data_IF_930010515838
#
_entry.id   IF_930010515838
#
_cell.length_a   1.000
_cell.length_b   1.000
_cell.length_c   1.000
_cell.angle_alpha   90.00
_cell.angle_beta   90.00
_cell.angle_gamma   90.00
#
_symmetry.space_group_name_H-M   'P 1'
#
loop_
_entity.id
_entity.type
_entity.pdbx_description
1 polymer ?
#
# COMPACT_ATOMS: atom_id res chain seq x y z
N UNK A 1 28.67 -18.44 -17.66
CA UNK A 1 27.56 -19.20 -17.79
C UNK A 1 26.36 -18.77 -18.23
N UNK A 2 26.15 -18.26 -16.86
CA UNK A 2 24.52 -17.76 -16.78
C UNK A 2 23.89 -16.91 -17.98
N UNK A 3 24.53 -15.70 -18.32
CA UNK A 3 24.12 -14.93 -19.54
C UNK A 3 24.05 -15.84 -20.48
N UNK A 4 24.84 -16.42 -21.21
CA UNK A 4 24.74 -17.41 -22.32
C UNK A 4 23.35 -18.66 -21.97
N UNK A 5 23.22 -19.35 -20.99
CA UNK A 5 22.03 -19.75 -20.55
C UNK A 5 20.71 -19.01 -20.72
N UNK A 6 21.02 -17.82 -20.05
CA UNK A 6 19.42 -17.03 -20.77
C UNK A 6 19.13 -17.04 -21.96
N UNK A 7 20.43 -16.70 -22.71
CA UNK A 7 19.93 -16.03 -24.14
C UNK A 7 19.50 -17.58 -24.77
N UNK A 8 19.96 -18.35 -24.39
CA UNK A 8 19.28 -19.99 -24.73
C UNK A 8 17.86 -20.05 -24.49
N UNK A 9 17.50 -19.55 -23.07
CA UNK A 9 15.81 -19.75 -22.89
C UNK A 9 15.46 -18.60 -23.38
N UNK A 10 15.80 -17.65 -23.73
CA UNK A 10 15.12 -16.26 -24.17
C UNK A 10 15.17 -16.70 -25.76
N UNK A 11 15.65 -17.36 -26.32
CA UNK A 11 15.59 -17.99 -27.89
C UNK A 11 14.83 -19.10 -28.10
N UNK A 12 14.56 -20.12 -26.94
CA UNK A 12 13.59 -21.20 -27.12
C UNK A 12 12.06 -20.72 -26.60
N UNK A 13 11.69 -19.69 -25.63
CA UNK A 13 11.21 -18.83 -25.75
C UNK A 13 10.11 -18.56 -26.89
N UNK A 14 10.98 -17.72 -27.55
CA UNK A 14 10.71 -17.19 -28.44
C UNK A 14 10.36 -18.24 -30.00
N UNK A 15 11.01 -19.36 -29.89
CA UNK A 15 10.18 -20.31 -30.70
C UNK A 15 9.26 -20.75 -30.77
N UNK A 16 9.39 -21.49 -28.97
CA UNK A 16 7.48 -22.27 -28.57
C UNK A 16 6.77 -20.80 -28.67
N UNK A 17 6.89 -19.79 -28.96
CA UNK A 17 5.50 -18.78 -29.00
C UNK A 17 4.61 -18.91 -30.36
N UNK A 18 5.32 -19.17 -31.52
CA UNK A 18 4.91 -19.34 -32.60
C UNK A 18 3.88 -20.71 -32.58
N UNK A 19 4.32 -22.26 -31.53
CA UNK A 19 3.94 -23.05 -31.40
C UNK A 19 2.72 -23.37 -30.58
N UNK A 20 2.98 -21.91 -29.46
CA UNK A 20 1.79 -21.99 -28.56
C UNK A 20 0.70 -21.25 -29.01
N UNK A 21 0.96 -20.39 -29.94
CA UNK A 21 -0.54 -19.28 -30.66
C UNK A 21 -1.20 -20.20 -31.53
N UNK A 22 -0.61 -21.25 -32.82
CA UNK A 22 -0.93 -21.81 -33.27
C UNK A 22 -1.42 -23.37 -32.72
N UNK A 23 -1.09 -23.98 -31.36
CA UNK A 23 -1.86 -25.19 -31.26
C UNK A 23 -2.26 -25.15 -30.16
N UNK A 24 -2.56 -23.79 -29.14
CA UNK A 24 -3.28 -23.46 -27.90
C UNK A 24 -4.29 -22.57 -27.84
N UNK A 25 -4.27 -21.91 -28.77
CA UNK A 25 -4.71 -20.64 -28.85
C UNK A 25 -6.27 -20.11 -29.22
N UNK A 26 -6.93 -20.76 -30.32
CA UNK A 26 -7.97 -21.19 -30.87
C UNK A 26 -8.94 -22.09 -30.20
N UNK A 27 -8.89 -23.04 -30.95
CA UNK A 27 -10.32 -24.04 -30.81
C UNK A 27 -9.81 -24.71 -29.47
N UNK A 28 -8.22 -24.86 -29.15
CA UNK A 28 -7.60 -25.67 -28.25
C UNK A 28 -7.17 -24.51 -26.78
N UNK A 29 -7.97 -23.76 -26.69
CA UNK A 29 -7.51 -22.67 -25.67
C UNK A 29 -6.73 -23.42 -24.48
N UNK A 30 -5.69 -23.19 -23.77
CA UNK A 30 -5.12 -24.06 -22.90
C UNK A 30 -5.11 -22.19 -21.79
N UNK A 31 -5.92 -22.20 -20.84
CA UNK A 31 -5.24 -21.37 -19.91
C UNK A 31 -4.25 -21.36 -18.99
N UNK A 32 -3.74 -22.90 -18.72
CA UNK A 32 -3.00 -23.20 -17.67
C UNK A 32 -1.43 -23.36 -18.27
N UNK A 33 -1.15 -23.56 -19.59
CA UNK A 33 -0.24 -23.30 -20.51
C UNK A 33 0.12 -21.64 -20.96
N UNK A 34 -0.49 -20.81 -20.97
CA UNK A 34 -0.78 -19.99 -21.79
C UNK A 34 -0.35 -18.99 -19.81
N UNK A 35 -1.11 -19.08 -19.00
CA UNK A 35 -0.44 -18.76 -17.44
C UNK A 35 0.54 -18.69 -17.24
N UNK A 36 1.57 -20.07 -17.07
CA UNK A 36 2.66 -20.71 -17.11
C UNK A 36 3.31 -20.08 -18.32
N UNK A 37 3.26 -19.62 -19.22
CA UNK A 37 3.83 -19.02 -20.22
C UNK A 37 4.42 -17.76 -19.66
N UNK A 38 3.15 -16.62 -19.56
CA UNK A 38 3.69 -15.40 -19.04
C UNK A 38 4.30 -15.17 -17.46
N UNK A 39 3.93 -16.40 -16.24
CA UNK A 39 4.48 -16.36 -15.55
C UNK A 39 6.28 -17.00 -15.73
N UNK A 40 6.86 -17.77 -16.53
CA UNK A 40 7.87 -17.69 -17.06
C UNK A 40 8.50 -16.40 -17.53
N UNK A 41 8.00 -15.95 -18.47
CA UNK A 41 8.29 -14.35 -18.68
C UNK A 41 8.75 -13.60 -18.25
N UNK A 42 7.62 -12.95 -17.16
CA UNK A 42 7.71 -12.41 -15.99
C UNK A 42 9.01 -12.66 -14.96
N UNK A 43 9.12 -13.76 -14.49
CA UNK A 43 10.04 -14.53 -13.62
C UNK A 43 11.67 -14.20 -14.55
N UNK A 44 11.48 -14.73 -15.45
CA UNK A 44 12.88 -14.56 -16.47
C UNK A 44 13.28 -12.80 -16.59
N UNK A 45 12.32 -12.07 -16.62
CA UNK A 45 12.90 -10.63 -16.99
C UNK A 45 13.18 -10.16 -15.62
N UNK A 46 12.67 -10.64 -14.16
CA UNK A 46 12.76 -10.19 -12.92
C UNK A 46 14.05 -10.84 -11.89
N UNK A 47 14.89 -11.83 -12.90
CA UNK A 47 15.91 -12.54 -12.43
C UNK A 47 17.08 -11.41 -12.02
N UNK A 48 17.65 -11.43 -10.64
CA UNK A 48 18.52 -10.69 -10.14
C UNK A 48 20.48 -10.42 -11.28
N UNK A 49 20.10 -11.94 -11.81
CA UNK A 49 21.38 -12.09 -13.09
C UNK A 49 21.11 -11.28 -14.23
N UNK A 50 19.84 -10.67 -15.01
CA UNK A 50 19.71 -9.52 -15.73
C UNK A 50 19.28 -8.28 -15.20
N UNK A 51 19.33 -8.05 -14.20
CA UNK A 51 19.24 -6.31 -13.02
C UNK A 51 20.41 -5.80 -13.08
N UNK A 52 20.56 -5.49 -14.72
CA UNK A 52 21.60 -4.82 -15.20
C UNK A 52 22.30 -3.24 -14.55
N UNK A 53 21.19 -3.04 -13.54
CA UNK A 53 21.37 -1.42 -12.63
C UNK A 53 22.44 -1.56 -11.61
N UNK A 54 22.30 -3.06 -11.44
CA UNK A 54 23.26 -3.71 -10.01
C UNK A 54 24.71 -4.09 -10.73
N UNK A 55 25.23 -3.47 -11.96
CA UNK A 55 26.56 -4.59 -12.14
C UNK A 55 27.09 -2.84 -12.06
N UNK A 56 28.53 -3.22 -12.28
CA UNK A 56 29.28 -1.94 -12.66
C UNK A 56 29.55 -1.70 -14.46
N UNK A 57 29.82 -0.09 -14.36
CA UNK A 57 29.63 0.46 -15.77
C UNK A 57 30.75 -0.72 -16.95
N UNK A 58 31.44 -1.27 -16.55
CA UNK A 58 31.91 -2.08 -17.57
C UNK A 58 31.65 -3.30 -17.71
N UNK A 59 30.98 -4.22 -16.64
CA UNK A 59 30.07 -5.15 -16.94
C UNK A 59 28.99 -4.63 -18.04
N UNK A 60 28.44 -4.33 -17.34
CA UNK A 60 27.16 -3.98 -18.51
C UNK A 60 27.06 -3.92 -19.66
N UNK A 61 28.75 -2.70 -19.74
CA UNK A 61 28.60 -2.60 -21.45
C UNK A 61 29.10 -3.67 -21.75
N UNK A 62 29.76 -4.66 -21.60
CA UNK A 62 30.00 -5.72 -22.37
C UNK A 62 29.15 -7.11 -22.30
N UNK A 63 27.86 -7.15 -21.79
CA UNK A 63 26.97 -7.61 -21.38
C UNK A 63 26.07 -7.15 -22.57
N UNK A 64 25.51 -5.82 -22.92
CA UNK A 64 24.68 -4.99 -23.68
C UNK A 64 25.79 -4.88 -25.18
N UNK A 65 27.00 -5.03 -25.57
CA UNK A 65 27.31 -5.25 -26.95
C UNK A 65 27.09 -6.77 -26.95
N UNK A 66 27.40 -7.78 -26.35
CA UNK A 66 26.60 -9.30 -26.83
C UNK A 66 25.86 -9.55 -26.92
N UNK A 67 24.65 -9.32 -25.99
CA UNK A 67 23.07 -10.06 -26.25
C UNK A 67 22.39 -8.83 -26.34
N UNK A 68 22.34 -7.72 -26.24
CA UNK A 68 21.05 -7.06 -26.42
C UNK A 68 21.08 -6.65 -24.25
N UNK A 69 19.39 -6.19 -24.55
CA UNK A 69 18.83 -6.59 -22.92
C UNK A 69 17.82 -7.45 -23.38
N UNK A 70 18.01 -8.44 -22.94
CA UNK A 70 17.45 -9.50 -23.04
C UNK A 70 16.27 -9.19 -22.41
N UNK A 71 15.68 -8.68 -21.43
CA UNK A 71 14.48 -8.07 -20.74
C UNK A 71 13.54 -7.44 -21.73
N UNK A 72 14.41 -6.32 -22.30
CA UNK A 72 13.34 -6.10 -23.20
C UNK A 72 13.02 -6.97 -24.42
N UNK A 73 13.35 -7.26 -24.78
CA UNK A 73 13.09 -8.48 -25.80
C UNK A 73 11.97 -9.56 -25.52
N UNK A 74 12.42 -9.92 -24.04
CA UNK A 74 11.29 -10.48 -23.36
C UNK A 74 10.41 -10.08 -23.39
N UNK A 75 9.93 -8.36 -23.00
CA UNK A 75 8.70 -7.62 -23.08
C UNK A 75 8.28 -7.37 -23.80
N UNK A 76 9.20 -7.49 -25.60
CA UNK A 76 8.59 -7.09 -26.07
C UNK A 76 7.56 -8.43 -26.80
N UNK A 77 8.39 -9.71 -26.51
CA UNK A 77 7.42 -10.98 -26.76
C UNK A 77 6.16 -10.67 -25.65
N UNK A 78 6.29 -10.94 -24.47
CA UNK A 78 5.39 -10.54 -23.31
C UNK A 78 3.91 -9.49 -24.01
N UNK A 79 4.36 -8.32 -24.96
CA UNK A 79 3.26 -7.76 -25.61
C UNK A 79 2.37 -8.26 -26.82
N UNK A 80 3.06 -9.07 -27.50
CA UNK A 80 3.23 -9.57 -28.64
C UNK A 80 1.90 -10.68 -28.46
N UNK A 81 2.63 -11.80 -27.38
CA UNK A 81 1.59 -12.73 -26.93
C UNK A 81 0.26 -12.26 -26.27
N UNK A 82 0.57 -11.03 -25.61
CA UNK A 82 -0.64 -11.05 -24.88
C UNK A 82 -1.45 -9.97 -26.03
N UNK A 83 -1.17 -9.34 -27.16
CA UNK A 83 -2.15 -8.92 -28.53
C UNK A 83 -2.89 -10.42 -29.00
N UNK A 84 -2.36 -11.11 -28.70
CA UNK A 84 -2.93 -12.55 -29.47
C UNK A 84 -3.76 -13.09 -28.86
N UNK A 85 -3.68 -13.08 -27.87
CA UNK A 85 -5.01 -13.71 -26.87
C UNK A 85 -6.42 -13.55 -26.94
N UNK A 86 -6.80 -12.46 -27.48
CA UNK A 86 -8.27 -12.14 -27.97
C UNK A 86 -9.16 -11.77 -26.53
N UNK A 87 -10.34 -12.03 -26.73
CA UNK A 87 -11.50 -12.60 -25.51
C UNK A 87 -11.33 -13.04 -24.42
N UNK A 88 -9.81 -13.73 -24.52
CA UNK A 88 -9.63 -14.66 -23.06
C UNK A 88 -8.97 -13.98 -21.92
N UNK A 89 -8.00 -12.65 -22.59
CA UNK A 89 -7.60 -11.48 -21.49
C UNK A 89 -7.94 -10.94 -20.65
N UNK A 90 -10.07 -11.28 -20.55
CA UNK A 90 -10.74 -11.11 -19.20
C UNK A 90 -9.96 -12.05 -18.65
N UNK A 91 -9.32 -13.31 -18.28
CA UNK A 91 -9.34 -14.59 -17.59
C UNK A 91 -8.28 -14.12 -17.10
N UNK A 92 -7.22 -13.55 -17.53
CA UNK A 92 -5.85 -13.47 -17.15
C UNK A 92 -5.49 -11.70 -16.43
N UNK A 93 -6.27 -11.15 -16.79
CA UNK A 93 -6.57 -9.74 -16.21
C UNK A 93 -5.78 -9.79 -14.48
N UNK A 94 -6.98 -10.32 -13.70
CA UNK A 94 -7.24 -10.40 -12.05
C UNK A 94 -5.72 -11.09 -11.54
N UNK A 95 -5.03 -11.90 -12.64
CA UNK A 95 -4.13 -12.74 -12.27
C UNK A 95 -2.29 -11.78 -12.82
N UNK A 96 -2.61 -11.54 -13.61
CA UNK A 96 -1.69 -10.70 -14.17
C UNK A 96 -1.22 -9.02 -13.44
N UNK A 97 -1.84 -8.20 -13.09
CA UNK A 97 -1.99 -7.48 -13.29
C UNK A 97 -0.37 -7.26 -12.26
N UNK A 98 -0.32 -7.90 -11.27
CA UNK A 98 0.66 -7.51 -10.36
C UNK A 98 2.11 -8.00 -11.05
N UNK A 99 2.45 -9.37 -11.50
CA UNK A 99 3.67 -9.77 -12.51
C UNK A 99 3.46 -8.56 -13.40
N UNK A 100 2.69 -7.99 -14.51
CA UNK A 100 3.23 -7.11 -14.76
C UNK A 100 3.80 -5.98 -14.41
N UNK A 101 3.18 -5.55 -13.48
CA UNK A 101 3.84 -4.29 -12.89
C UNK A 101 4.81 -4.75 -12.06
N UNK A 102 5.41 -5.49 -11.74
CA UNK A 102 6.68 -5.99 -10.88
C UNK A 102 7.35 -5.77 -12.12
N UNK A 103 7.51 -6.01 -13.65
CA UNK A 103 8.13 -6.00 -15.10
C UNK A 103 8.40 -4.27 -15.29
N UNK A 104 7.39 -4.00 -14.77
CA UNK A 104 7.37 -2.04 -15.79
C UNK A 104 7.92 -1.41 -14.31
N UNK A 105 7.86 -2.17 -12.74
CA UNK A 105 8.98 -0.84 -12.53
C UNK A 105 10.27 -1.34 -12.27
N UNK A 106 10.84 -2.14 -13.31
CA UNK A 106 12.26 -2.18 -13.83
C UNK A 106 12.67 -0.69 -14.59
N UNK A 107 13.95 -0.21 -13.62
CA UNK A 107 14.36 0.57 -14.58
C UNK A 107 14.85 0.62 -16.01
N UNK A 108 14.23 0.22 -16.42
CA UNK A 108 14.58 0.12 -18.10
C UNK A 108 13.49 0.99 -18.86
N UNK A 109 13.68 1.77 -19.63
CA UNK A 109 12.86 2.68 -20.65
C UNK A 109 12.17 1.81 -21.25
N UNK A 110 12.75 1.14 -22.16
CA UNK A 110 12.23 0.39 -23.39
C UNK A 110 11.36 -0.34 -23.32
N UNK A 111 11.63 -1.56 -21.72
CA UNK A 111 10.54 -1.87 -21.29
C UNK A 111 9.30 -1.40 -21.20
N UNK A 112 9.46 -0.28 -19.62
CA UNK A 112 8.05 0.53 -19.28
C UNK A 112 7.66 0.89 -20.85
N UNK A 113 8.14 0.82 -21.70
CA UNK A 113 7.19 1.79 -23.13
C UNK A 113 6.23 0.57 -23.63
N UNK A 114 6.81 -0.22 -23.94
CA UNK A 114 6.67 -1.79 -24.28
C UNK A 114 5.34 -2.08 -23.49
N UNK A 115 6.01 -2.09 -22.24
CA UNK A 115 4.71 -2.67 -20.97
C UNK A 115 3.49 -2.17 -20.84
N UNK A 116 3.61 -1.35 -20.30
CA UNK A 116 3.07 0.24 -19.31
C UNK A 116 1.64 0.41 -20.73
N UNK A 117 1.86 0.29 -22.02
CA UNK A 117 0.53 -0.12 -22.70
C UNK A 117 -0.09 -1.11 -22.19
N UNK A 118 -0.51 -2.44 -21.78
CA UNK A 118 -1.18 -3.72 -21.50
C UNK A 118 -1.77 -3.18 -20.74
N UNK A 119 -1.87 -2.11 -19.75
CA UNK A 119 -2.06 -1.38 -18.93
C UNK A 119 -3.48 -0.71 -19.04
N UNK A 120 -3.76 -0.23 -20.11
CA UNK A 120 -4.42 0.46 -21.08
C UNK A 120 -5.56 -0.85 -21.88
N UNK A 121 -4.64 -1.75 -22.05
CA UNK A 121 -5.56 -3.04 -22.81
C UNK A 121 -6.33 -3.58 -21.40
N UNK A 122 -5.60 -4.04 -20.25
CA UNK A 122 -6.68 -4.50 -19.71
C UNK A 122 -7.77 -3.73 -19.32
N UNK A 123 -7.57 -2.20 -19.49
CA UNK A 123 -8.83 -1.56 -18.73
C UNK A 123 -9.83 -1.21 -20.08
N UNK A 124 -9.58 -1.02 -20.82
CA UNK A 124 -10.40 -1.79 -22.39
C UNK A 124 -11.37 -2.94 -22.42
N UNK A 125 -10.74 -3.87 -22.42
CA UNK A 125 -11.15 -5.15 -21.89
C UNK A 125 -12.44 -5.35 -20.76
N UNK A 126 -11.57 -4.74 -19.80
CA UNK A 126 -12.70 -4.84 -18.35
C UNK A 126 -14.17 -3.92 -18.54
N UNK A 127 -13.73 -2.70 -19.25
CA UNK A 127 -14.55 -1.42 -19.74
C UNK A 127 -15.53 -2.35 -20.48
N UNK A 128 -15.23 -3.12 -21.60
CA UNK A 128 -16.06 -3.88 -22.47
C UNK A 128 -16.89 -5.08 -21.74
N UNK A 129 -16.38 -5.67 -20.70
CA UNK A 129 -17.11 -6.33 -20.30
C UNK A 129 -17.97 -6.50 -18.90
N UNK A 130 -17.29 -5.28 -18.46
CA UNK A 130 -18.39 -5.35 -16.92
C UNK A 130 -18.78 -3.54 -16.90
N UNK A 131 -18.52 -3.19 -17.99
CA UNK A 131 -19.05 -1.27 -17.97
C UNK A 131 -18.08 -0.39 -17.19
N UNK A 132 -16.98 -0.82 -16.16
CA UNK A 132 -16.34 -0.15 -15.61
C UNK A 132 -15.15 -1.02 -15.65
N UNK A 133 -13.81 -0.11 -14.74
CA UNK A 133 -12.50 -0.66 -14.41
C UNK A 133 -12.13 -1.17 -13.01
N UNK A 134 -13.50 -1.34 -11.77
CA UNK A 134 -13.17 -1.55 -10.50
C UNK A 134 -12.22 -2.52 -9.99
N UNK A 135 -12.25 -3.48 -10.88
CA UNK A 135 -11.52 -4.54 -10.70
C UNK A 135 -9.65 -4.60 -10.79
N UNK A 136 -9.74 -3.90 -11.95
CA UNK A 136 -8.51 -3.26 -12.68
C UNK A 136 -8.07 -2.62 -11.37
N UNK A 137 -8.61 -1.27 -11.31
CA UNK A 137 -8.88 -0.17 -10.09
C UNK A 137 -8.06 -0.68 -8.84
N UNK A 138 -8.65 -1.87 -8.13
CA UNK A 138 -8.60 -2.53 -6.79
C UNK A 138 -7.02 -3.08 -6.72
N UNK A 139 -6.81 -3.97 -7.91
CA UNK A 139 -5.50 -4.81 -7.92
C UNK A 139 -4.87 -3.91 -8.27
N UNK A 140 -4.49 -2.98 -8.98
CA UNK A 140 -3.53 -1.75 -9.29
C UNK A 140 -3.05 -1.33 -7.92
N UNK A 141 -4.23 -0.72 -7.19
CA UNK A 141 -3.89 -0.05 -6.17
C UNK A 141 -3.17 -1.25 -4.99
N UNK A 142 -3.92 -2.32 -4.52
CA UNK A 142 -3.09 -3.62 -3.66
C UNK A 142 -1.71 -3.62 -4.53
N UNK A 143 -1.25 -3.88 -5.22
CA UNK A 143 -0.19 -4.09 -5.97
C UNK A 143 0.30 -3.00 -5.87
N UNK A 144 0.73 -2.05 -6.00
CA UNK A 144 1.47 -0.72 -5.90
C UNK A 144 1.69 -0.63 -4.50
N UNK A 145 0.62 -0.46 -3.49
CA UNK A 145 1.63 -0.31 -2.50
C UNK A 145 2.44 -1.39 -1.48
N UNK A 146 2.18 -2.73 -2.09
CA UNK A 146 2.99 -3.71 -1.97
C UNK A 146 4.51 -3.56 -2.49
N UNK A 147 4.10 -3.04 -3.72
CA UNK A 147 5.90 -3.21 -4.14
C UNK A 147 6.10 -1.78 -4.17
N UNK A 148 5.75 -1.16 -4.27
CA UNK A 148 6.52 0.23 -3.75
C UNK A 148 6.94 0.47 -2.73
N UNK A 149 6.25 -0.49 -1.18
CA UNK A 149 6.51 -0.43 0.33
C UNK A 149 8.11 -1.22 -0.24
N UNK A 150 8.56 -2.38 -0.83
CA UNK A 150 9.84 -3.24 -1.16
C UNK A 150 10.92 -2.45 -1.99
N UNK A 151 10.41 -0.70 -2.23
CA UNK A 151 11.10 -0.24 -2.59
C UNK A 151 11.48 -0.43 -4.19
N UNK A 152 10.33 -0.95 -4.66
CA UNK A 152 10.58 -0.95 -6.34
C UNK A 152 9.93 0.37 -6.51
N UNK A 153 9.88 0.66 -8.18
CA UNK A 153 9.12 1.60 -8.47
C UNK A 153 10.18 3.28 -8.48
N UNK A 154 10.17 3.94 -9.24
CA UNK A 154 10.59 5.80 -9.13
C UNK A 154 9.97 6.58 -9.79
N UNK A 155 10.14 7.49 -9.35
CA UNK A 155 9.43 9.20 -9.86
C UNK A 155 9.24 9.36 -12.23
N UNK A 156 10.20 7.98 -11.99
CA UNK A 156 10.14 8.12 -13.54
C UNK A 156 9.09 7.32 -14.28
N UNK A 157 9.16 6.19 -13.66
CA UNK A 157 8.10 4.93 -13.88
C UNK A 157 6.54 5.94 -14.02
N UNK A 158 6.18 6.58 -12.45
CA UNK A 158 4.96 7.27 -12.44
C UNK A 158 4.74 8.20 -13.20
N UNK A 159 5.87 9.06 -13.87
CA UNK A 159 5.56 9.86 -14.80
C UNK A 159 5.29 9.21 -16.29
N UNK A 160 5.99 8.29 -16.67
CA UNK A 160 5.86 7.30 -17.93
C UNK A 160 4.48 6.37 -18.14
N UNK A 161 4.08 6.30 -16.48
CA UNK A 161 2.85 5.31 -16.57
C UNK A 161 1.53 6.38 -16.73
N UNK A 162 1.31 7.48 -16.22
CA UNK A 162 0.57 8.73 -16.39
C UNK A 162 0.49 9.44 -17.96
N UNK A 163 1.85 9.90 -18.46
CA UNK A 163 2.24 10.03 -19.88
C UNK A 163 1.76 9.23 -21.34
N UNK A 164 2.44 7.90 -20.98
CA UNK A 164 1.26 7.05 -22.00
C UNK A 164 0.32 6.55 -21.98
N UNK A 165 -0.35 6.46 -20.73
CA UNK A 165 -2.05 5.79 -20.39
C UNK A 165 -3.29 7.24 -20.70
N UNK A 166 -2.50 8.35 -20.56
CA UNK A 166 -3.21 9.09 -21.19
C UNK A 166 -3.54 9.53 -23.15
N UNK A 167 -2.63 9.63 -22.90
CA UNK A 167 -2.05 9.43 -24.74
C UNK A 167 -2.89 8.82 -25.35
N UNK A 168 -3.08 7.45 -24.87
CA UNK A 168 -3.59 6.34 -25.49
C UNK A 168 -5.54 6.83 -24.85
N UNK A 169 -5.76 7.09 -24.24
CA UNK A 169 -6.90 6.93 -23.57
C UNK A 169 -7.57 8.42 -24.66
N UNK A 170 -7.29 9.40 -24.83
CA UNK A 170 -7.75 10.30 -25.61
C UNK A 170 -8.31 10.22 -26.74
N UNK A 171 -8.35 8.98 -27.25
CA UNK A 171 -9.29 8.50 -28.72
C UNK A 171 -10.41 7.27 -28.08
N UNK A 172 -10.40 7.32 -26.86
CA UNK A 172 -11.52 6.30 -26.15
C UNK A 172 -13.01 7.00 -25.66
N UNK A 173 -14.15 5.88 -25.59
CA UNK A 173 -15.13 6.80 -25.70
C UNK A 173 -15.49 6.40 -24.00
N UNK A 174 -14.56 5.95 -23.17
CA UNK A 174 -14.36 5.79 -21.83
C UNK A 174 -13.70 6.86 -21.02
N UNK A 175 -13.22 7.79 -21.95
CA UNK A 175 -11.66 8.78 -21.73
C UNK A 175 -12.28 9.12 -20.09
N UNK A 176 -13.04 9.86 -19.75
CA UNK A 176 -13.52 10.70 -18.53
C UNK A 176 -13.02 9.69 -16.88
N UNK A 177 -14.02 8.86 -17.21
CA UNK A 177 -13.51 7.37 -16.30
C UNK A 177 -12.19 6.63 -16.34
N UNK A 178 -11.65 6.74 -17.59
CA UNK A 178 -10.25 6.08 -17.65
C UNK A 178 -8.69 7.56 -16.74
N UNK A 179 -9.13 8.68 -17.21
CA UNK A 179 -8.89 9.82 -16.62
C UNK A 179 -8.90 9.89 -15.19
N UNK A 180 -9.61 9.43 -14.61
CA UNK A 180 -10.09 9.32 -13.28
C UNK A 180 -9.08 8.61 -12.31
N UNK A 181 -9.23 7.48 -12.73
CA UNK A 181 -8.36 5.79 -12.50
C UNK A 181 -6.46 6.35 -12.83
N UNK A 182 -6.33 6.93 -14.04
CA UNK A 182 -4.76 7.35 -14.22
C UNK A 182 -4.32 8.16 -12.99
N UNK A 183 -5.13 9.34 -12.73
CA UNK A 183 -5.22 10.31 -11.96
C UNK A 183 -4.91 9.92 -10.32
N UNK A 184 -5.91 8.92 -9.86
CA UNK A 184 -5.94 7.98 -8.53
C UNK A 184 -4.72 7.36 -8.32
N UNK A 185 -4.11 6.49 -9.60
CA UNK A 185 -3.10 5.78 -9.42
C UNK A 185 -1.97 6.25 -9.52
N UNK A 186 -1.83 7.29 -9.80
CA UNK A 186 -0.62 8.39 -10.25
C UNK A 186 -0.33 9.12 -9.33
N UNK A 187 -1.60 9.34 -8.11
CA UNK A 187 -1.21 10.32 -6.76
C UNK A 187 -1.07 9.33 -5.97
N UNK A 188 -1.49 8.15 -6.27
CA UNK A 188 -1.37 6.98 -4.82
C UNK A 188 0.65 7.00 -5.49
N UNK A 189 0.96 6.66 -6.93
CA UNK A 189 2.36 6.07 -6.99
C UNK A 189 3.09 7.59 -6.29
N UNK A 190 3.01 8.65 -6.28
CA UNK A 190 3.54 10.18 -5.32
C UNK A 190 3.70 9.70 -4.03
N UNK A 191 2.51 9.44 -3.10
CA UNK A 191 2.53 9.39 -2.01
C UNK A 191 3.44 8.39 -0.70
N UNK A 192 3.07 7.42 -1.93
CA UNK A 192 3.93 5.90 -1.65
C UNK A 192 5.46 5.79 -2.03
N UNK A 193 5.40 7.37 -2.74
CA UNK A 193 7.29 7.23 -2.81
C UNK A 193 7.25 8.42 -2.30
N UNK A 194 6.89 9.45 -1.75
CA UNK A 194 6.85 10.34 -0.58
C UNK A 194 7.25 9.74 0.54
N UNK A 195 6.52 9.03 0.82
CA UNK A 195 6.21 7.58 2.17
C UNK A 195 7.67 7.08 2.07
N UNK A 196 8.04 6.41 1.13
CA UNK A 196 9.43 5.59 0.83
C UNK A 196 10.23 6.36 1.31
N UNK A 197 10.83 7.88 0.93
CA UNK A 197 11.63 8.48 0.97
C UNK A 197 11.36 9.21 2.10
N UNK A 198 10.11 9.13 2.87
CA UNK A 198 10.49 9.54 4.43
C UNK A 198 10.83 8.55 5.47
N UNK A 199 10.70 7.37 5.04
CA UNK A 199 11.02 6.13 6.01
C UNK A 199 12.49 5.92 5.75
N UNK A 200 13.25 6.20 4.76
CA UNK A 200 14.66 6.29 4.48
C UNK A 200 15.52 6.29 6.13
N UNK A 201 16.75 5.73 6.29
CA UNK A 201 17.07 5.69 7.65
C UNK A 201 17.79 7.26 7.62
N UNK A 202 18.13 7.73 8.66
CA UNK A 202 18.26 9.30 9.45
C UNK A 202 17.37 9.83 9.54
N UNK A 203 15.93 10.24 8.67
CA UNK A 203 14.88 10.92 9.13
C UNK A 203 14.39 11.33 10.12
N UNK A 204 14.04 12.23 10.67
CA UNK A 204 13.78 12.95 12.26
C UNK A 204 11.90 12.11 12.43
N UNK A 205 11.67 11.45 13.38
CA UNK A 205 10.51 10.50 12.94
C UNK A 205 9.36 10.93 13.45
N UNK A 206 9.19 12.47 13.56
CA UNK A 206 8.26 13.09 13.22
C UNK A 206 7.80 13.59 11.52
N UNK A 207 8.98 13.38 10.81
CA UNK A 207 8.46 13.27 9.33
C UNK A 207 8.04 12.01 8.71
N UNK A 208 8.53 11.01 9.72
CA UNK A 208 8.12 9.53 9.23
C UNK A 208 5.93 9.77 9.94
N UNK A 209 6.05 10.23 10.47
CA UNK A 209 4.56 10.24 11.66
C UNK A 209 3.96 11.08 10.12
N UNK A 210 3.95 11.99 10.08
CA UNK A 210 3.55 13.30 9.19
C UNK A 210 3.06 11.90 7.82
N UNK A 211 4.51 11.69 7.08
CA UNK A 211 4.14 10.88 6.33
C UNK A 211 3.07 9.97 5.65
N UNK A 212 3.20 9.13 6.93
CA UNK A 212 2.37 8.08 7.46
C UNK A 212 0.81 8.55 7.64
N UNK A 213 0.58 9.98 8.29
CA UNK A 213 -0.73 10.08 8.70
C UNK A 213 -1.08 11.25 7.17
N UNK A 214 -0.51 11.79 6.58
CA UNK A 214 -1.03 12.08 4.66
C UNK A 214 -1.62 11.23 4.03
N UNK A 215 -1.02 9.57 4.00
CA UNK A 215 -0.99 8.36 3.27
C UNK A 215 -2.06 8.10 3.79
N UNK A 216 -2.52 7.63 5.06
CA UNK A 216 -3.48 6.87 5.69
C UNK A 216 -4.91 7.74 5.71
N UNK A 217 -4.86 9.24 5.58
CA UNK A 217 -5.77 9.92 5.25
C UNK A 217 -6.44 9.92 3.87
N UNK A 218 -5.27 9.49 2.91
CA UNK A 218 -5.34 9.45 1.22
C UNK A 218 -6.40 7.77 1.03
N UNK A 219 -5.71 7.11 2.09
CA UNK A 219 -6.62 5.52 1.95
C UNK A 219 -7.86 5.90 2.15
N UNK A 220 -8.39 6.75 3.37
CA UNK A 220 -9.69 6.77 3.71
C UNK A 220 -11.22 7.71 2.79
N UNK A 221 -10.29 8.74 2.62
CA UNK A 221 -10.74 9.96 1.85
C UNK A 221 -11.14 9.98 0.56
N UNK A 222 -10.05 9.25 0.08
CA UNK A 222 -9.85 9.33 -1.37
C UNK A 222 -10.23 7.81 -2.49
N UNK A 223 -9.40 6.96 -1.82
CA UNK A 223 -9.55 5.86 -2.40
C UNK A 223 -10.16 4.55 -1.75
N UNK A 224 -11.25 5.18 -0.37
CA UNK A 224 -11.98 3.97 0.48
C UNK A 224 -12.11 2.72 0.72
N UNK A 225 -10.73 2.16 0.82
CA UNK A 225 -9.85 0.98 0.76
C UNK A 225 -9.72 0.66 2.78
N UNK A 226 -10.74 0.08 2.84
CA UNK A 226 -10.56 0.14 4.51
C UNK A 226 -9.31 -1.21 5.13
N UNK A 227 -9.33 -1.94 4.23
CA UNK A 227 -8.14 -3.07 4.58
C UNK A 227 -6.76 -2.19 4.86
N UNK A 228 -6.41 -1.33 3.60
CA UNK A 228 -5.31 -0.55 3.30
C UNK A 228 -4.68 0.52 4.57
N UNK A 229 -6.40 1.35 5.18
CA UNK A 229 -6.40 2.14 5.89
C UNK A 229 -5.68 1.37 7.43
N UNK A 230 -6.72 0.24 7.23
CA UNK A 230 -6.55 -0.42 9.07
C UNK A 230 -4.47 -1.00 9.24
N UNK A 231 -4.28 -1.46 8.00
CA UNK A 231 -2.67 -1.38 8.01
C UNK A 231 -1.66 -0.34 7.89
N UNK A 232 -2.08 1.01 7.39
CA UNK A 232 -1.65 1.73 7.69
C UNK A 232 -1.88 2.47 9.12
N UNK A 233 -3.23 2.50 9.88
CA UNK A 233 -3.19 2.32 11.17
C UNK A 233 -2.15 1.69 11.98
N UNK A 234 -2.18 0.51 11.92
CA UNK A 234 -1.10 -0.37 12.28
C UNK A 234 0.42 -0.24 12.45
N UNK A 235 0.84 0.50 11.21
CA UNK A 235 2.30 1.10 10.82
C UNK A 235 2.27 2.11 11.94
N UNK A 236 1.68 3.44 11.16
CA UNK A 236 1.31 4.56 12.50
C UNK A 236 1.57 3.97 14.40
N UNK A 237 0.10 3.58 14.49
CA UNK A 237 0.73 3.08 15.96
C UNK A 237 2.40 2.49 16.39
N UNK A 238 2.67 1.51 15.72
CA UNK A 238 4.25 1.14 16.29
C UNK A 238 4.99 2.59 15.86
N UNK A 239 5.05 3.43 15.17
CA UNK A 239 5.89 4.23 15.14
C UNK A 239 5.54 5.48 16.39
N UNK A 240 4.64 5.54 16.87
CA UNK A 240 4.09 6.02 18.03
C UNK A 240 4.51 5.70 18.96
N UNK A 241 4.50 3.89 19.05
CA UNK A 241 4.77 3.31 20.38
C UNK A 241 6.55 3.84 20.00
N UNK A 242 7.17 3.41 18.93
CA UNK A 242 9.04 3.85 18.80
C UNK A 242 9.61 4.67 19.46
N UNK A 243 8.39 5.99 18.98
CA UNK A 243 8.78 7.71 19.79
C UNK A 243 8.08 7.44 21.15
N UNK A 244 7.55 6.54 22.07
CA UNK A 244 6.94 6.44 23.49
C UNK A 244 5.82 7.38 23.66
N UNK A 245 5.19 7.77 22.16
CA UNK A 245 4.37 8.70 21.84
C UNK A 245 2.77 8.06 22.02
N UNK A 246 2.66 7.73 23.24
CA UNK A 246 1.69 6.25 23.75
C UNK A 246 0.29 6.80 23.87
N UNK A 247 0.10 8.05 23.96
CA UNK A 247 -0.84 8.97 24.21
C UNK A 247 -1.52 9.16 22.57
N UNK A 248 -0.81 9.04 21.79
CA UNK A 248 -0.91 9.33 20.07
C UNK A 248 -1.05 7.71 19.80
N UNK A 249 -0.46 7.00 20.18
CA UNK A 249 -0.79 5.39 20.30
C UNK A 249 -2.56 5.24 20.55
N UNK A 250 -3.20 5.46 21.19
CA UNK A 250 -4.03 4.83 21.95
C UNK A 250 -5.14 5.90 20.50
N UNK A 251 -4.74 7.43 20.33
CA UNK A 251 -5.66 7.67 19.51
C UNK A 251 -5.74 6.69 18.02
N UNK A 252 -4.38 6.61 17.72
CA UNK A 252 -4.19 5.91 16.29
C UNK A 252 -5.10 4.58 16.29
N UNK A 253 -5.19 3.86 17.55
CA UNK A 253 -6.22 2.41 17.61
C UNK A 253 -7.15 2.58 17.32
N UNK A 254 -8.14 3.90 18.22
CA UNK A 254 -9.21 4.36 17.85
C UNK A 254 -9.97 4.57 16.60
N UNK A 255 -9.02 5.00 15.99
CA UNK A 255 -9.34 5.03 14.28
C UNK A 255 -9.90 4.09 13.54
N UNK A 256 -9.11 2.52 13.97
CA UNK A 256 -9.62 1.08 13.87
C UNK A 256 -10.70 0.82 14.59
N UNK A 257 -10.97 1.15 15.82
CA UNK A 257 -12.15 1.36 16.76
C UNK A 257 -13.71 1.57 15.97
N UNK A 258 -13.25 2.78 15.48
CA UNK A 258 -14.44 4.13 14.66
C UNK A 258 -15.01 2.57 13.55
N UNK A 259 -14.26 2.24 13.14
CA UNK A 259 -14.89 0.90 12.31
C UNK A 259 -15.25 -0.41 12.12
N UNK A 260 -15.37 -0.40 13.53
CA UNK A 260 -15.71 -2.07 14.03
C UNK A 260 -16.83 -1.39 15.03
N UNK A 261 -18.64 -2.55 14.71
CA UNK A 261 -19.58 -2.61 15.26
C UNK A 261 -19.49 -3.44 16.18
N UNK A 262 -20.51 -3.63 17.70
CA UNK A 262 -20.41 -4.54 18.52
C UNK A 262 -21.38 -5.64 18.01
N UNK A 263 -21.17 -6.13 17.43
CA UNK A 263 -21.65 -7.16 16.78
C UNK A 263 -21.06 -8.69 16.52
N UNK A 264 -21.62 -9.68 16.45
CA UNK A 264 -20.85 -11.19 16.69
C UNK A 264 -20.80 -11.35 14.75
N UNK A 265 -20.57 -10.32 13.74
CA UNK A 265 -20.11 -10.60 13.19
C UNK A 265 -18.51 -11.08 12.10
N UNK A 266 -18.36 -12.55 12.14
CA UNK A 266 -17.02 -13.29 11.93
C UNK A 266 -15.97 -12.41 10.92
N UNK A 267 -15.13 -12.30 11.56
CA UNK A 267 -14.07 -11.23 10.68
C UNK A 267 -12.57 -12.52 10.29
N UNK A 268 -12.05 -12.90 8.78
CA UNK A 268 -11.23 -13.08 8.85
C UNK A 268 -10.06 -13.25 9.46
N UNK A 269 -8.97 -13.88 9.44
CA UNK A 269 -7.59 -13.53 10.19
C UNK A 269 -7.40 -12.41 9.06
N UNK A 270 -6.33 -11.31 9.53
CA UNK A 270 -6.29 -10.22 9.07
C UNK A 270 -5.19 -9.58 10.03
N UNK A 271 -3.63 -9.16 9.31
CA UNK A 271 -2.58 -8.65 10.09
C UNK A 271 -1.99 -9.68 11.57
N UNK A 272 -2.20 -9.53 12.62
CA UNK A 272 -1.61 -10.28 13.76
C UNK A 272 -2.90 -10.72 14.40
N UNK A 273 -4.16 -10.43 14.42
CA UNK A 273 -5.81 -10.80 14.51
C UNK A 273 -5.74 -12.32 13.50
N UNK A 274 -6.08 -13.34 15.15
CA UNK A 274 -6.70 -14.57 14.64
C UNK A 274 -8.24 -14.33 13.94
N UNK A 275 -8.91 -15.14 13.16
CA UNK A 275 -10.04 -15.11 12.84
C UNK A 275 -11.20 -15.63 13.87
N UNK A 276 -11.77 -14.25 14.13
CA UNK A 276 -12.85 -13.52 15.43
C UNK A 276 -13.67 -13.13 15.38
N UNK A 277 -14.97 -12.71 16.04
CA UNK A 277 -15.85 -11.73 15.68
C UNK A 277 -15.51 -10.19 15.98
N UNK A 278 -16.49 -8.94 15.35
CA UNK A 278 -16.05 -7.90 15.46
C UNK A 278 -16.20 -7.55 16.73
N UNK A 279 -16.93 -7.79 17.90
CA UNK A 279 -17.16 -8.00 19.19
C UNK A 279 -15.73 -8.11 19.53
N UNK A 280 -14.85 -9.11 19.29
CA UNK A 280 -14.26 -9.79 20.41
C UNK A 280 -12.56 -8.80 19.86
N UNK A 281 -12.78 -8.16 18.87
CA UNK A 281 -11.51 -7.54 18.32
C UNK A 281 -11.86 -6.37 18.88
N UNK A 282 -12.93 -5.81 18.70
CA UNK A 282 -13.45 -4.39 19.23
C UNK A 282 -12.81 -4.41 20.86
N UNK A 283 -13.64 -5.46 21.58
CA UNK A 283 -13.03 -5.60 23.22
C UNK A 283 -12.01 -5.61 23.08
N UNK A 284 -10.32 -6.48 22.50
CA UNK A 284 -9.21 -6.69 22.47
C UNK A 284 -8.46 -5.30 22.07
N UNK A 285 -9.35 -4.54 21.12
CA UNK A 285 -8.53 -3.29 20.61
C UNK A 285 -8.76 -1.63 22.34
N UNK A 286 -10.09 -2.09 22.41
CA UNK A 286 -10.67 -1.23 23.94
C UNK A 286 -9.43 -1.22 24.80
N UNK A 287 -9.31 -2.97 24.99
CA UNK A 287 -8.49 -3.04 25.97
C UNK A 287 -6.52 -2.45 26.23
N UNK A 288 -6.49 -2.73 24.51
CA UNK A 288 -4.93 -2.01 23.81
C UNK A 288 -5.14 -0.55 24.11
N UNK A 289 -6.19 -0.22 23.88
CA UNK A 289 -6.23 1.80 24.00
C UNK A 289 -6.25 1.96 25.95
N UNK A 290 -6.84 1.55 26.39
CA UNK A 290 -6.79 1.74 27.72
C UNK A 290 -5.53 1.61 28.37
N UNK A 291 -4.91 0.55 28.10
CA UNK A 291 -3.24 0.20 28.52
C UNK A 291 -2.38 1.55 27.92
N UNK A 292 -2.66 1.87 27.05
CA UNK A 292 -1.69 3.01 26.36
C UNK A 292 -2.36 4.34 26.79
N UNK A 293 -3.63 4.33 27.31
CA UNK A 293 -3.65 5.84 27.75
C UNK A 293 -3.07 5.89 29.29
N UNK A 294 -3.39 5.01 30.09
CA UNK A 294 -2.63 4.68 31.17
C UNK A 294 -1.15 4.93 31.07
N UNK A 295 -0.30 4.30 29.77
CA UNK A 295 1.10 4.83 30.20
C UNK A 295 1.13 5.86 29.50
N UNK A 296 0.29 6.61 29.18
CA UNK A 296 0.45 7.95 28.25
C UNK A 296 0.01 9.22 29.36
N UNK A 297 -0.37 8.78 30.23
CA UNK A 297 -1.47 9.80 31.53
C UNK A 297 -2.14 10.31 31.48
N UNK A 298 -3.01 9.62 30.14
CA UNK A 298 -4.51 10.30 29.79
C UNK A 298 -5.45 9.39 30.08
N UNK A 299 -5.87 9.35 31.51
CA UNK A 299 -6.95 8.54 32.54
C UNK A 299 -7.75 8.64 32.17
N UNK A 300 -8.11 10.12 31.86
CA UNK A 300 -9.91 10.76 31.40
C UNK A 300 -10.08 9.90 30.64
N UNK A 301 -9.63 9.85 29.51
CA UNK A 301 -9.78 9.11 28.23
C UNK A 301 -10.22 7.38 28.39
N UNK A 302 -9.39 7.22 29.12
CA UNK A 302 -9.16 5.53 29.94
C UNK A 302 -10.38 5.22 30.59
N UNK A 303 -10.73 5.99 31.25
CA UNK A 303 -12.18 5.65 32.13
C UNK A 303 -13.55 5.91 31.24
N UNK A 304 -13.33 6.81 30.10
CA UNK A 304 -14.72 6.46 29.03
C UNK A 304 -14.33 5.67 28.51
N UNK A 305 -12.97 5.22 28.10
CA UNK A 305 -13.30 3.94 27.42
C UNK A 305 -14.24 2.61 28.30
N UNK A 306 -13.53 2.50 30.02
CA UNK A 306 -13.51 1.29 30.71
C UNK A 306 -14.81 1.37 30.88
N UNK A 307 -15.61 2.47 30.90
CA UNK A 307 -17.39 2.87 31.19
C UNK A 307 -18.08 2.35 29.64
N UNK A 308 -17.62 2.40 28.71
CA UNK A 308 -18.18 1.95 27.36
C UNK A 308 -18.03 0.22 27.31
N UNK A 309 -16.96 -0.35 27.66
CA UNK A 309 -16.53 -1.48 27.46
C UNK A 309 -17.21 -2.57 28.77
N UNK A 310 -17.59 -1.93 29.67
CA UNK A 310 -18.00 -2.07 31.16
C UNK A 310 -19.59 -2.09 30.98
N UNK A 311 -20.25 -1.18 30.20
CA UNK A 311 -21.44 -1.13 29.59
C UNK A 311 -21.76 -2.72 28.95
N UNK A 312 -20.66 -2.93 27.48
CA UNK A 312 -21.29 -3.91 27.21
C UNK A 312 -20.91 -5.53 27.75
N UNK A 313 -19.95 -5.38 28.64
CA UNK A 313 -19.92 -6.78 29.95
C UNK A 313 -21.32 -6.85 30.51
N UNK A 314 -21.79 -5.68 30.99
CA UNK A 314 -23.55 -5.89 31.90
C UNK A 314 -24.20 -6.30 30.93
N UNK A 315 -23.99 -6.00 30.08
CA UNK A 315 -25.54 -6.40 28.60
C UNK A 315 -25.36 -7.78 28.32
N UNK A 316 -23.75 -8.12 28.19
CA UNK A 316 -23.41 -9.75 27.83
C UNK A 316 -23.73 -10.68 29.09
N UNK A 317 -23.57 -9.86 30.65
CA UNK A 317 -23.81 -10.90 31.83
C UNK A 317 -22.39 -11.16 32.73
N UNK A 318 -21.59 -10.80 31.70
CA UNK A 318 -19.80 -10.66 32.15
C UNK A 318 -19.94 -10.01 33.53
N UNK A 319 -19.95 -10.54 34.67
CA UNK A 319 -20.10 -10.12 35.66
C UNK A 319 -18.43 -9.79 36.02
N UNK A 320 -17.52 -10.82 35.57
CA UNK A 320 -16.39 -11.07 36.21
C UNK A 320 -15.27 -10.11 35.34
N UNK A 321 -15.20 -9.70 34.21
CA UNK A 321 -15.02 -9.11 33.39
C UNK A 321 -15.11 -7.33 33.82
N UNK A 322 -16.57 -7.49 34.11
CA UNK A 322 -17.09 -6.01 34.77
C UNK A 322 -16.15 -5.50 35.58
N UNK A 323 -16.46 -6.27 37.08
CA UNK A 323 -15.61 -5.99 38.04
C UNK A 323 -14.16 -5.82 37.34
N UNK A 324 -13.39 -6.24 36.74
CA UNK A 324 -11.84 -5.77 36.67
C UNK A 324 -12.07 -4.74 35.91
N UNK A 325 -12.87 -4.29 35.29
CA UNK A 325 -12.98 -3.20 34.26
C UNK A 325 -13.60 -1.63 35.33
N UNK A 326 -14.39 -2.45 36.60
CA UNK A 326 -14.49 -0.85 38.00
C UNK A 326 -13.58 -1.28 37.99
N UNK A 327 -12.30 -2.29 38.94
CA UNK A 327 -11.61 -1.78 39.76
C UNK A 327 -10.18 -1.19 38.51
N UNK A 328 -10.24 -1.17 37.61
CA UNK A 328 -9.29 -0.60 36.39
C UNK A 328 -9.92 0.65 36.60
N UNK A 329 -11.14 1.31 36.17
CA UNK A 329 -11.77 2.98 37.07
C UNK A 329 -11.64 3.56 37.72
N UNK A 330 -11.72 2.66 38.78
CA UNK A 330 -11.41 3.49 40.27
C UNK A 330 -9.48 3.53 40.45
N UNK A 331 -9.08 2.72 39.92
CA UNK A 331 -7.61 2.75 39.89
C UNK A 331 -7.33 4.35 38.73
N UNK A 332 -7.52 3.89 37.89
CA UNK A 332 -7.05 5.43 37.22
C UNK A 332 -7.84 7.00 37.68
N UNK A 333 -8.87 6.65 38.34
CA UNK A 333 -9.35 8.18 39.27
C UNK A 333 -8.19 8.79 40.92
N UNK A 334 -7.86 7.51 41.44
CA UNK A 334 -6.48 7.59 42.04
C UNK A 334 -5.13 8.01 41.47
N UNK A 335 -5.18 7.99 39.99
CA UNK A 335 -3.96 8.20 39.40
C UNK A 335 -4.00 9.17 39.22
N UNK A 336 -5.35 9.86 38.93
CA UNK A 336 -5.93 11.18 38.28
C UNK A 336 -5.50 12.36 39.72
N UNK A 337 -5.58 11.84 40.96
CA UNK A 337 -5.87 12.62 42.32
C UNK A 337 -4.28 12.61 42.68
N UNK A 338 -3.54 11.46 42.74
CA UNK A 338 -2.56 11.34 43.31
C UNK A 338 -1.36 11.59 42.86
N UNK A 339 -1.03 11.26 40.96
CA UNK A 339 -0.17 11.98 40.45
C UNK A 339 -0.07 13.15 39.59
N UNK A 340 1.24 13.86 39.69
CA UNK A 340 1.22 14.69 39.17
C UNK A 340 1.70 15.07 37.77
N UNK A 341 1.00 15.73 36.83
CA UNK A 341 1.00 15.79 35.50
C UNK A 341 1.87 16.91 35.16
N UNK A 342 3.02 16.92 33.83
CA UNK A 342 3.56 18.02 33.48
C UNK A 342 2.58 18.89 32.27
N UNK A 343 2.50 19.90 32.73
CA UNK A 343 1.84 20.50 31.54
C UNK A 343 2.34 20.62 29.91
N UNK A 344 0.93 20.39 29.49
CA UNK A 344 1.75 20.38 28.01
C UNK A 344 2.17 21.75 27.36
N UNK A 345 3.24 21.75 26.80
CA UNK A 345 3.80 22.98 26.35
C UNK A 345 3.34 22.71 24.46
N UNK A 346 3.15 24.05 24.25
CA UNK A 346 2.90 24.05 22.93
C UNK A 346 3.73 25.03 21.94
N UNK A 347 4.24 24.45 20.82
CA UNK A 347 4.45 25.47 20.03
C UNK A 347 4.28 25.52 18.61
N UNK A 348 4.06 26.78 18.17
CA UNK A 348 3.62 26.66 16.43
C UNK A 348 4.70 26.70 15.53
N UNK A 349 5.13 26.13 14.89
CA UNK A 349 5.98 26.02 13.52
C UNK A 349 5.62 25.81 12.49
N UNK A 350 5.98 27.29 11.92
CA UNK A 350 5.72 27.49 10.41
C UNK A 350 6.69 27.09 9.42
N UNK A 351 6.29 26.33 8.53
CA UNK A 351 7.40 25.87 6.75
C UNK A 351 7.10 26.72 5.97
N UNK A 352 8.27 27.28 5.56
CA UNK A 352 8.74 28.70 4.40
C UNK A 352 9.77 27.95 3.60
N UNK A 353 8.99 27.76 2.21
CA UNK A 353 10.39 27.58 0.98
C UNK A 353 10.11 26.30 0.00
N UNK A 354 10.39 26.57 -0.91
CA UNK A 354 10.10 25.69 -2.38
C UNK A 354 10.65 24.36 -1.85
N UNK A 355 11.78 24.05 -0.69
CA UNK A 355 12.45 22.68 -0.86
C UNK A 355 11.57 21.63 0.28
N UNK A 356 11.09 22.44 1.23
CA UNK A 356 9.94 21.43 2.11
C UNK A 356 8.89 20.47 1.27
N UNK A 357 8.58 18.90 1.65
CA UNK A 357 7.82 18.18 1.06
C UNK A 357 6.52 19.16 1.14
N UNK A 358 5.78 18.85 -0.05
CA UNK A 358 4.39 19.81 -0.30
C UNK A 358 3.60 19.27 0.22
N UNK A 359 3.26 18.36 1.42
CA UNK A 359 2.39 18.62 2.30
C UNK A 359 3.01 19.65 3.97
N UNK A 360 4.05 19.70 3.50
CA UNK A 360 4.46 20.83 5.10
C UNK A 360 4.27 22.31 4.51
N UNK A 361 4.53 22.54 3.09
CA UNK A 361 4.48 23.74 2.90
C UNK A 361 3.45 24.89 2.83
N UNK A 362 2.05 24.52 3.35
CA UNK A 362 1.53 25.53 3.57
C UNK A 362 0.29 25.20 4.75
N UNK A 363 1.67 24.33 5.78
CA UNK A 363 0.41 23.89 6.90
C UNK A 363 0.96 24.73 8.18
N UNK A 364 0.43 25.14 9.04
CA UNK A 364 1.23 26.16 10.25
C UNK A 364 0.67 24.78 10.85
N UNK A 365 1.37 24.21 11.96
CA UNK A 365 1.81 22.83 12.73
C UNK A 365 1.80 23.28 14.21
N UNK A 366 0.38 22.88 15.24
CA UNK A 366 0.69 23.08 16.76
C UNK A 366 1.35 21.54 17.00
N UNK A 367 2.89 21.61 17.37
CA UNK A 367 3.30 21.20 18.08
C UNK A 367 3.24 20.91 19.60
N UNK A 368 2.81 19.69 20.65
CA UNK A 368 3.06 19.70 21.76
C UNK A 368 5.36 19.48 22.03
N UNK A 369 5.03 20.56 22.63
CA UNK A 369 6.71 19.78 23.86
C UNK A 369 6.16 19.20 24.83
N UNK A 370 6.62 18.17 24.47
CA UNK A 370 7.25 17.04 25.67
C UNK A 370 8.22 17.28 25.91
N UNK A 371 9.10 17.47 27.39
CA UNK A 371 10.51 17.38 27.75
C UNK A 371 11.04 16.75 27.09
N UNK A 372 10.51 15.45 26.89
CA UNK A 372 11.52 14.47 25.92
C UNK A 372 11.47 13.78 24.73
N UNK A 373 9.80 14.22 23.86
CA UNK A 373 10.14 14.31 22.71
C UNK A 373 9.16 14.75 21.95
N UNK A 374 9.41 15.72 21.01
CA UNK A 374 7.98 16.28 19.89
C UNK A 374 7.40 15.28 19.53
N UNK A 375 5.81 15.36 19.65
CA UNK A 375 4.46 15.13 19.04
C UNK A 375 3.70 15.89 18.40
N UNK A 376 3.10 15.06 17.03
CA UNK A 376 2.68 15.80 16.17
C UNK A 376 1.10 15.57 16.40
N UNK A 377 -0.15 16.52 16.81
CA UNK A 377 -1.32 16.01 17.26
C UNK A 377 -2.03 16.26 15.27
N UNK A 378 -3.13 15.12 15.57
CA UNK A 378 -3.88 14.82 14.59
C UNK A 378 -5.33 16.14 15.37
N UNK A 379 -5.21 17.41 15.08
CA UNK A 379 -6.75 18.17 15.04
C UNK A 379 -7.53 17.65 14.56
N UNK A 380 -8.31 17.21 15.59
CA UNK A 380 -9.81 17.17 14.88
C UNK A 380 -10.35 18.53 14.90
N UNK A 381 -10.73 19.04 13.67
CA UNK A 381 -11.47 20.17 13.50
C UNK A 381 -12.73 20.50 14.25
N UNK A 382 -13.26 21.34 15.19
CA UNK A 382 -14.57 21.45 15.26
C UNK A 382 -15.54 21.54 13.93
#
# INVERSE_FOLDING_TARGET
>A
MRLVANNVIITTVLYLSDALCKNFLNENFDYKIWDSYFYLAVIFINQLCLQLEMFTLSKKKKVLEKYGDMRVTMGCEIFSMWQNIGEHKIHFIPALIGPFLEVTLIPQPDLRNVMIPIFHDMMDWEQRHSGNFKQVEAKLIDKLDSLLSEGKGDETYRELFNSILLKKIERETWRESGVSLIATVTRLMERLLDYRDCMKMGEVDGKKIGCTVSLLNFYKTELNKEEMYIRYIHKLYDLHLKAQNFTEAAYTLLLYDELLEWSDRPLREFLNYPMQTEWQRKEFLHLMIIQNFDRGKCWENGIILCRKIAEQYENYYDYRNLSKMRLMEASLYDKIMDQQRLEPEFFRVGFYGKKFPFFLRFCDSKRLGSKEHPGIFLVKGR
#
